data_IF_656771398673
#
_entry.id   IF_656771398673
#
_cell.length_a   1.000
_cell.length_b   1.000
_cell.length_c   1.000
_cell.angle_alpha   90.00
_cell.angle_beta   90.00
_cell.angle_gamma   90.00
#
_symmetry.space_group_name_H-M   'P 1'
#
loop_
_entity.id
_entity.type
_entity.pdbx_description
1 polymer ?
#
# COMPACT_ATOMS: atom_id res chain seq x y z
N UNK A 1 17.27 -7.35 4.94
CA UNK A 1 16.95 -6.36 3.86
C UNK A 1 16.26 -6.82 2.81
N UNK A 2 14.42 -6.31 3.53
CA UNK A 2 13.23 -7.49 2.76
C UNK A 2 13.44 -6.26 1.45
N UNK A 3 14.22 -6.81 -0.15
CA UNK A 3 14.03 -5.79 -1.16
C UNK A 3 12.40 -5.01 -1.32
N UNK A 4 12.46 -4.13 -1.13
CA UNK A 4 11.12 -3.17 -1.19
C UNK A 4 11.04 -2.68 -2.59
N UNK A 5 11.64 -3.06 -3.54
CA UNK A 5 11.40 -2.86 -5.16
C UNK A 5 10.60 -3.76 -5.59
N UNK A 6 9.86 -4.21 -5.13
CA UNK A 6 8.51 -5.24 -5.24
C UNK A 6 7.45 -4.30 -5.83
N UNK A 7 7.09 -4.25 -7.27
CA UNK A 7 6.12 -3.76 -8.00
C UNK A 7 4.85 -3.59 -7.53
N UNK A 8 4.01 -3.10 -7.33
CA UNK A 8 2.49 -3.24 -6.76
C UNK A 8 1.68 -4.21 -8.16
N UNK A 9 2.02 -3.96 -9.42
CA UNK A 9 1.86 -4.96 -10.60
C UNK A 9 2.51 -6.94 -10.48
N UNK A 10 3.06 -6.71 -9.68
CA UNK A 10 3.49 -8.13 -9.66
C UNK A 10 2.75 -8.86 -8.21
N UNK A 11 2.25 -8.19 -7.64
CA UNK A 11 1.52 -8.70 -6.41
C UNK A 11 0.47 -8.05 -6.23
N UNK A 12 -0.45 -7.21 -7.34
CA UNK A 12 -1.95 -7.27 -7.17
C UNK A 12 -2.44 -7.25 -8.92
N UNK A 13 -3.89 -7.90 -8.89
CA UNK A 13 -3.85 -7.98 -10.15
C UNK A 13 -5.05 -7.01 -10.61
N UNK A 14 -5.54 -6.41 -9.25
CA UNK A 14 -6.79 -5.44 -9.09
C UNK A 14 -5.99 -3.95 -10.15
N UNK A 15 -6.60 -3.67 -11.50
CA UNK A 15 -5.96 -2.48 -12.48
C UNK A 15 -6.49 -1.27 -11.53
N UNK A 16 -7.64 -1.08 -11.30
CA UNK A 16 -8.29 0.44 -10.39
C UNK A 16 -7.07 0.44 -9.15
N UNK A 17 -7.14 -0.61 -8.30
CA UNK A 17 -6.36 -0.43 -7.52
C UNK A 17 -4.89 0.10 -7.78
N UNK A 18 -4.19 -0.61 -8.10
CA UNK A 18 -2.86 -0.66 -8.92
C UNK A 18 -3.23 1.46 -9.66
N UNK A 19 -3.78 1.75 -10.23
CA UNK A 19 -3.95 3.00 -11.23
C UNK A 19 -4.21 4.10 -9.70
N UNK A 20 -4.80 3.71 -9.04
CA UNK A 20 -4.92 4.64 -8.01
C UNK A 20 -3.72 4.68 -7.17
N UNK A 21 -3.19 4.02 -6.76
CA UNK A 21 -1.61 3.41 -5.62
C UNK A 21 -0.69 4.70 -6.73
N UNK A 22 -0.31 4.20 -7.98
CA UNK A 22 0.46 5.06 -8.74
C UNK A 22 0.01 6.36 -8.70
N UNK A 23 -1.16 7.06 -8.73
CA UNK A 23 -1.83 8.42 -9.19
C UNK A 23 -0.93 8.99 -7.27
N UNK A 24 -1.15 8.12 -6.57
CA UNK A 24 -0.75 8.73 -4.89
C UNK A 24 0.56 8.71 -4.72
N UNK A 25 1.40 8.31 -5.60
CA UNK A 25 2.83 8.28 -5.79
C UNK A 25 3.09 6.90 -5.37
N UNK A 26 2.44 5.75 -4.95
CA UNK A 26 2.51 4.24 -4.49
C UNK A 26 3.19 3.30 -5.85
N UNK A 27 4.47 3.03 -6.30
CA UNK A 27 4.48 1.78 -7.27
C UNK A 27 4.91 0.56 -6.64
N UNK A 28 5.55 0.86 -5.55
CA UNK A 28 6.25 -0.56 -4.58
C UNK A 28 5.55 -0.53 -3.65
N UNK A 29 5.61 -2.06 -2.87
CA UNK A 29 5.65 -2.51 -2.01
C UNK A 29 6.52 -1.80 -0.67
N UNK A 30 7.53 -1.36 -0.85
CA UNK A 30 8.33 -0.20 -0.06
C UNK A 30 7.43 1.17 0.05
N UNK A 31 7.00 1.55 -0.91
CA UNK A 31 6.28 2.84 -0.84
C UNK A 31 5.09 2.67 0.15
N UNK A 32 4.35 1.22 0.04
CA UNK A 32 3.71 1.35 0.59
C UNK A 32 3.80 1.30 2.28
N UNK A 33 4.99 0.43 2.40
CA UNK A 33 5.33 0.20 4.10
C UNK A 33 6.10 1.18 4.82
N UNK A 34 6.19 2.16 3.54
CA UNK A 34 7.32 3.55 4.32
C UNK A 34 6.26 4.50 4.39
N UNK A 35 4.84 4.54 3.44
CA UNK A 35 4.13 5.75 4.16
C UNK A 35 3.38 5.85 5.01
N UNK A 36 3.22 7.12 6.19
CA UNK A 36 2.76 7.15 7.08
C UNK A 36 1.47 7.40 6.82
N UNK A 37 0.29 6.58 7.90
CA UNK A 37 -0.68 6.83 7.58
C UNK A 37 -1.85 8.17 7.97
N UNK A 38 -1.45 9.13 8.34
CA UNK A 38 -1.77 10.76 8.43
C UNK A 38 -1.40 11.22 6.95
N UNK A 39 -0.25 10.95 6.35
CA UNK A 39 0.31 11.50 4.74
C UNK A 39 -0.29 10.64 3.66
N UNK A 40 -0.55 9.29 3.86
CA UNK A 40 -1.22 8.76 3.01
C UNK A 40 -2.95 9.56 2.70
N UNK A 41 -3.73 9.43 3.65
CA UNK A 41 -4.66 10.52 4.65
C UNK A 41 -4.98 11.32 3.63
N UNK A 42 -4.05 12.07 3.77
CA UNK A 42 -4.01 13.51 2.57
C UNK A 42 -3.86 13.79 1.25
N UNK A 43 -3.60 12.34 0.75
CA UNK A 43 -3.82 11.87 -0.91
C UNK A 43 -5.04 12.38 -1.39
N UNK A 44 -5.13 12.72 -2.55
CA UNK A 44 -6.66 12.94 -2.99
C UNK A 44 -7.11 11.78 -3.58
N UNK A 45 -6.58 10.97 -4.11
CA UNK A 45 -7.03 9.64 -4.73
C UNK A 45 -7.35 8.65 -3.79
N UNK A 46 -7.18 8.91 -2.17
CA UNK A 46 -7.18 8.06 -0.81
C UNK A 46 -8.63 7.47 -0.72
N UNK A 47 -8.79 6.34 -0.41
CA UNK A 47 -10.22 5.95 0.10
C UNK A 47 -10.09 5.28 0.77
N UNK A 48 -11.60 5.13 2.08
CA UNK A 48 -11.33 3.91 2.86
C UNK A 48 -11.43 2.55 2.70
N UNK A 49 -12.71 2.58 1.04
CA UNK A 49 -12.31 1.32 0.30
C UNK A 49 -10.80 0.77 0.04
N UNK A 50 -10.15 1.78 -1.12
CA UNK A 50 -9.23 1.60 -1.39
C UNK A 50 -7.81 1.17 -0.09
N UNK A 51 -8.14 1.91 1.06
CA UNK A 51 -7.58 1.17 2.38
C UNK A 51 -7.29 -0.10 2.78
N UNK A 52 -9.02 -0.31 2.45
CA UNK A 52 -9.54 -2.32 3.12
C UNK A 52 -8.72 -2.96 2.02
N UNK A 53 -8.83 -2.38 0.71
CA UNK A 53 -8.20 -4.07 -0.23
C UNK A 53 -6.66 -3.61 0.34
N UNK A 54 -5.68 -2.47 0.61
CA UNK A 54 -4.28 -2.22 0.98
C UNK A 54 -4.05 -3.62 1.87
N UNK A 55 -5.06 -3.02 2.99
CA UNK A 55 -4.83 -3.60 4.26
C UNK A 55 -5.01 -5.60 3.89
N UNK A 56 -6.56 -5.96 3.49
CA UNK A 56 -6.49 -7.47 2.97
C UNK A 56 -5.30 -7.69 1.74
N UNK A 57 -4.66 -7.02 0.98
CA UNK A 57 -3.74 -7.21 0.40
C UNK A 57 -2.42 -7.93 1.07
N UNK A 58 -2.09 -6.61 2.01
CA UNK A 58 -1.02 -7.13 3.15
C UNK A 58 -1.05 -8.03 4.02
N UNK A 59 -2.43 -8.56 4.48
CA UNK A 59 -2.62 -9.47 5.18
C UNK A 59 -2.22 -11.25 4.40
N UNK A 60 -2.77 -10.96 3.39
CA UNK A 60 -2.78 -12.05 2.78
C UNK A 60 -1.41 -12.85 2.35
N UNK A 61 -0.07 -11.17 2.87
CA UNK A 61 1.13 -11.71 2.31
C UNK A 61 1.85 -11.22 3.48
N UNK A 62 1.00 -11.55 4.77
CA UNK A 62 1.85 -11.54 6.21
C UNK A 62 2.60 -10.38 6.52
N UNK A 63 1.93 -9.44 5.97
CA UNK A 63 2.87 -7.66 6.17
C UNK A 63 1.99 -7.09 6.93
N UNK A 64 0.45 -7.12 7.34
CA UNK A 64 0.07 -6.50 7.89
C UNK A 64 0.33 -5.90 9.52
N UNK A 65 0.81 -6.61 10.05
CA UNK A 65 1.44 -6.31 11.28
C UNK A 65 2.49 -5.52 11.59
N UNK A 66 3.48 -6.00 10.21
CA UNK A 66 4.95 -5.19 10.47
C UNK A 66 4.01 -3.83 9.51
N UNK A 67 3.33 -3.31 8.43
CA UNK A 67 2.80 -2.43 8.54
C UNK A 67 1.99 -1.10 9.51
N UNK A 68 1.02 -1.91 10.38
CA UNK A 68 0.44 -1.41 11.48
C UNK A 68 1.53 -1.42 12.87
N UNK A 69 2.68 -1.75 12.97
CA UNK A 69 3.85 -1.45 13.85
C UNK A 69 4.49 -0.49 13.44
N UNK A 70 4.20 0.07 12.20
CA UNK A 70 5.37 0.76 11.20
C UNK A 70 4.49 2.53 11.28
N UNK A 71 3.40 2.22 11.45
CA UNK A 71 2.26 3.49 11.45
C UNK A 71 2.44 4.08 13.34
N UNK A 72 2.61 3.39 14.40
CA UNK A 72 2.84 4.03 15.42
C UNK A 72 4.19 4.51 15.40
#
# INVERSE_FOLDING_TARGET
MTSTDIFLTQIQSDVEFIQRAKRMGLETLGDIMDIKLPDLRKKKDFTYLWYADLLAMLDKRGLLEEFERRQL
#
